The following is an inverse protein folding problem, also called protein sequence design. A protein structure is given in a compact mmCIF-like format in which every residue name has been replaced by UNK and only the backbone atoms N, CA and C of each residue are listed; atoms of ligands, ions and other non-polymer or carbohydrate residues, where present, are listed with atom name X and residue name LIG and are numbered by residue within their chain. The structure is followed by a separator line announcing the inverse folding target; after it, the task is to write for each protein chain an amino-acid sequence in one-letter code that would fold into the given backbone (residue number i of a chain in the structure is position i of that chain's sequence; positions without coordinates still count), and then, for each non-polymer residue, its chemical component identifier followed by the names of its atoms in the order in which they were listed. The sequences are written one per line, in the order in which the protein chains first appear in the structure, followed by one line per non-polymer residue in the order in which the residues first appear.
data_IF_882137417922
#
_entry.id   IF_882137417922
#
_cell.length_a   1.000
_cell.length_b   1.000
_cell.length_c   1.000
_cell.angle_alpha   90.00
_cell.angle_beta   90.00
_cell.angle_gamma   90.00
#
_symmetry.space_group_name_H-M   'P 1'
#
loop_
_entity.id
_entity.type
_entity.pdbx_description
1 polymer ?
#
# COMPACT_ATOMS: atom_id res chain seq x y z
N UNK A 1 9.95 -26.69 31.52
CA UNK A 1 9.63 -26.45 30.08
C UNK A 1 11.01 -26.36 30.12
N UNK A 2 11.77 -28.02 29.36
CA UNK A 2 13.38 -28.02 29.46
C UNK A 2 13.68 -27.76 28.35
N UNK A 3 13.63 -26.98 27.39
CA UNK A 3 13.71 -26.78 25.58
C UNK A 3 14.31 -25.45 25.41
N UNK A 4 15.21 -24.68 26.21
CA UNK A 4 15.37 -23.09 25.96
C UNK A 4 17.35 -23.59 25.88
N UNK A 5 18.00 -24.32 25.91
CA UNK A 5 19.10 -24.51 26.16
C UNK A 5 20.28 -24.41 24.95
N UNK A 6 19.83 -23.62 23.77
CA UNK A 6 20.61 -24.07 22.88
C UNK A 6 20.59 -22.71 22.30
N UNK A 7 20.67 -21.54 22.14
CA UNK A 7 20.86 -20.01 21.92
C UNK A 7 22.02 -19.51 22.23
N UNK A 8 23.70 -19.66 21.61
CA UNK A 8 24.72 -19.29 22.09
C UNK A 8 24.88 -17.38 21.24
N UNK A 9 24.42 -16.62 21.60
CA UNK A 9 24.71 -15.42 20.75
C UNK A 9 25.94 -14.72 21.28
N UNK A 10 26.86 -14.42 20.10
CA UNK A 10 28.33 -13.67 20.93
C UNK A 10 27.92 -12.43 20.84
N UNK A 11 28.52 -11.39 22.06
CA UNK A 11 27.90 -10.27 22.39
C UNK A 11 29.52 -9.29 21.22
N UNK A 12 28.70 -8.04 20.77
CA UNK A 12 29.28 -6.48 20.38
C UNK A 12 28.73 -5.67 19.79
N UNK A 13 28.64 -4.02 20.02
CA UNK A 13 29.29 -3.57 20.66
C UNK A 13 28.37 -2.15 20.81
N UNK A 14 28.41 -1.10 21.50
CA UNK A 14 28.06 -0.01 21.55
C UNK A 14 26.83 0.42 22.00
N UNK A 15 25.84 1.03 22.61
CA UNK A 15 26.29 2.32 23.38
C UNK A 15 25.67 3.52 23.25
N UNK A 16 25.20 4.38 23.11
CA UNK A 16 24.79 5.94 23.16
C UNK A 16 23.43 6.29 23.86
N UNK A 17 23.60 6.81 24.84
CA UNK A 17 22.98 7.55 25.40
C UNK A 17 22.63 9.14 25.29
N UNK A 18 21.34 9.74 25.24
CA UNK A 18 21.39 11.09 25.43
C UNK A 18 20.14 11.60 25.84
N UNK A 19 19.34 12.28 27.13
CA UNK A 19 18.47 12.26 27.85
C UNK A 19 18.04 13.86 27.08
N UNK A 20 16.96 14.23 26.78
CA UNK A 20 16.36 15.44 26.49
C UNK A 20 15.50 15.93 27.77
N UNK A 21 15.69 17.65 28.74
CA UNK A 21 15.28 17.92 29.77
C UNK A 21 14.41 19.34 29.58
N UNK A 22 12.93 19.38 30.22
CA UNK A 22 12.49 20.26 30.33
C UNK A 22 11.02 20.69 28.64
N UNK A 23 10.14 20.65 29.27
CA UNK A 23 8.96 21.47 29.91
C UNK A 23 8.80 22.79 29.46
N UNK A 24 7.41 23.23 29.06
CA UNK A 24 7.03 24.31 29.78
C UNK A 24 4.77 23.72 29.17
N UNK A 25 4.34 24.15 29.89
CA UNK A 25 2.85 23.82 30.62
C UNK A 25 1.93 24.83 30.28
N UNK A 26 0.93 25.24 29.97
CA UNK A 26 -0.39 24.93 30.25
C UNK A 26 -1.39 26.11 29.44
N UNK A 27 -2.28 26.24 29.38
CA UNK A 27 -3.22 25.12 30.06
C UNK A 27 -4.65 24.50 29.49
N UNK A 28 -5.47 23.85 29.89
CA UNK A 28 -7.09 23.56 29.57
C UNK A 28 -8.07 24.57 29.89
N UNK A 29 -9.15 24.90 29.06
CA UNK A 29 -10.43 24.60 29.80
C UNK A 29 -11.54 23.54 29.31
N UNK A 30 -12.16 23.23 30.09
CA UNK A 30 -13.17 22.17 30.40
C UNK A 30 -14.57 22.47 29.87
N UNK A 31 -15.51 22.06 29.22
CA UNK A 31 -16.76 22.32 28.80
C UNK A 31 -17.60 20.97 28.44
N UNK A 32 -18.15 20.65 29.91
CA UNK A 32 -19.35 19.83 29.90
C UNK A 32 -20.91 20.07 29.35
N UNK A 33 -21.52 18.72 28.86
CA UNK A 33 -22.65 18.47 28.73
C UNK A 33 -23.17 17.86 27.86
N UNK A 34 -23.88 16.45 27.80
CA UNK A 34 -25.39 15.73 27.85
C UNK A 34 -26.05 16.38 26.30
N UNK A 35 -26.77 15.50 26.34
CA UNK A 35 -28.15 14.82 25.97
C UNK A 35 -28.41 14.09 25.33
N UNK A 36 -29.62 13.51 25.48
CA UNK A 36 -30.31 12.31 24.59
C UNK A 36 -31.72 12.50 23.93
N UNK A 37 -32.01 11.80 23.25
CA UNK A 37 -33.32 11.62 22.91
C UNK A 37 -33.72 11.16 21.09
N UNK A 38 -33.51 10.17 20.90
CA UNK A 38 -34.72 9.69 20.78
C UNK A 38 -36.10 9.45 19.69
N UNK A 39 -35.89 9.00 18.53
CA UNK A 39 -36.89 9.09 17.96
C UNK A 39 -36.91 7.41 17.73
N UNK A 40 -38.61 6.75 17.98
CA UNK A 40 -38.77 5.64 17.68
C UNK A 40 -39.48 5.95 15.86
N UNK A 41 -39.64 4.98 14.83
CA UNK A 41 -40.54 3.46 15.11
C UNK A 41 -40.20 3.39 13.57
N UNK A 42 -40.18 1.35 13.58
CA UNK A 42 -40.72 0.59 12.68
C UNK A 42 -41.39 1.19 11.31
N UNK A 43 -40.31 0.43 10.14
CA UNK A 43 -41.31 -0.28 9.21
C UNK A 43 -40.86 -1.62 8.98
N UNK A 44 -40.93 -2.95 9.29
CA UNK A 44 -41.21 -4.31 8.83
C UNK A 44 -41.48 -4.36 7.59
N UNK A 45 -40.64 -5.30 6.23
CA UNK A 45 -41.28 -5.83 5.40
C UNK A 45 -40.00 -6.74 5.26
N UNK A 46 -40.83 -8.03 5.20
CA UNK A 46 -39.80 -9.66 5.20
C UNK A 46 -39.65 -10.55 3.99
N UNK A 47 -39.07 -10.89 3.71
CA UNK A 47 -38.82 -12.16 3.00
C UNK A 47 -39.47 -11.80 0.96
N UNK A 48 -38.28 -12.16 0.41
CA UNK A 48 -38.28 -13.29 -0.43
C UNK A 48 -37.03 -13.65 -1.25
N UNK A 49 -36.37 -14.88 -0.56
CA UNK A 49 -35.55 -15.38 -1.51
C UNK A 49 -35.71 -16.42 -2.80
N UNK A 50 -35.37 -16.14 -3.93
CA UNK A 50 -35.13 -18.17 -4.26
C UNK A 50 -33.55 -18.09 -4.39
N UNK A 51 -32.97 -19.07 -4.04
CA UNK A 51 -32.64 -20.57 -4.35
C UNK A 51 -32.00 -20.83 -5.53
N UNK A 52 -31.08 -21.17 -5.65
CA UNK A 52 -30.13 -21.94 -6.66
C UNK A 52 -30.98 -22.64 -6.71
N UNK A 53 -30.89 -23.06 -8.36
CA UNK A 53 -30.89 -24.54 -9.01
C UNK A 53 -30.66 -24.19 -10.13
N UNK A 54 -30.19 -25.45 -11.08
CA UNK A 54 -30.58 -25.24 -12.71
C UNK A 54 -28.83 -24.92 -13.43
N UNK A 55 -27.67 -26.32 -12.98
CA UNK A 55 -26.37 -26.78 -14.17
C UNK A 55 -27.49 -27.58 -14.09
N UNK A 56 -28.12 -27.64 -15.87
CA UNK A 56 -27.98 -28.40 -16.93
C UNK A 56 -28.28 -27.97 -18.14
N UNK A 57 -27.85 -28.45 -18.92
CA UNK A 57 -28.20 -28.20 -20.69
C UNK A 57 -28.34 -26.72 -21.09
N UNK A 58 -26.99 -26.09 -22.35
CA UNK A 58 -27.17 -25.25 -22.92
C UNK A 58 -26.76 -26.15 -24.35
N UNK A 59 -27.67 -26.13 -25.68
CA UNK A 59 -26.74 -26.67 -26.61
C UNK A 59 -26.17 -25.49 -27.32
N UNK A 60 -25.42 -26.00 -27.58
CA UNK A 60 -24.44 -24.46 -28.18
C UNK A 60 -24.79 -23.36 -29.35
N UNK A 61 -24.62 -21.87 -28.91
CA UNK A 61 -24.54 -20.89 -29.70
C UNK A 61 -23.72 -20.69 -30.29
N UNK A 62 -22.89 -20.59 -31.61
CA UNK A 62 -21.62 -20.54 -31.80
C UNK A 62 -22.17 -19.13 -32.06
N UNK A 63 -21.79 -18.15 -31.37
CA UNK A 63 -22.26 -16.80 -31.57
C UNK A 63 -21.11 -16.14 -32.70
N UNK A 64 -21.23 -15.96 -34.03
CA UNK A 64 -20.64 -15.19 -34.66
C UNK A 64 -19.80 -14.08 -34.34
N UNK A 65 -18.57 -14.05 -34.82
CA UNK A 65 -17.89 -12.61 -34.43
C UNK A 65 -18.52 -11.43 -35.31
N UNK A 66 -18.90 -11.54 -36.23
CA UNK A 66 -19.87 -10.70 -37.18
C UNK A 66 -21.07 -10.25 -36.62
N UNK A 67 -22.08 -10.80 -35.34
CA UNK A 67 -23.12 -10.02 -34.57
C UNK A 67 -22.32 -9.18 -33.67
N UNK A 68 -21.52 -9.91 -33.09
CA UNK A 68 -20.90 -8.71 -31.90
C UNK A 68 -20.58 -7.34 -32.71
N UNK A 69 -19.76 -7.51 -33.57
CA UNK A 69 -19.01 -6.37 -34.55
C UNK A 69 -20.47 -5.68 -35.42
N UNK A 70 -21.18 -6.35 -35.61
CA UNK A 70 -22.38 -5.75 -36.06
C UNK A 70 -23.15 -4.81 -34.78
N UNK A 71 -23.09 -5.12 -33.85
CA UNK A 71 -23.55 -4.59 -32.21
C UNK A 71 -22.92 -3.28 -31.81
N UNK A 72 -21.69 -3.39 -31.84
CA UNK A 72 -20.73 -2.61 -31.69
C UNK A 72 -20.99 -1.31 -32.71
N UNK A 73 -20.69 -2.05 -33.82
CA UNK A 73 -20.73 -0.75 -35.06
C UNK A 73 -22.18 0.16 -35.07
N UNK A 74 -23.62 -0.69 -34.73
CA UNK A 74 -24.07 -0.20 -34.65
C UNK A 74 -24.28 0.69 -33.25
N UNK A 75 -24.02 0.15 -31.84
CA UNK A 75 -24.08 1.67 -30.87
C UNK A 75 -22.67 2.23 -31.27
N UNK A 76 -21.84 2.64 -31.90
CA UNK A 76 -21.09 3.48 -32.45
C UNK A 76 -21.68 4.50 -33.52
N UNK A 77 -22.08 3.77 -34.72
CA UNK A 77 -23.18 4.33 -35.43
C UNK A 77 -24.12 5.54 -35.16
N UNK A 78 -25.01 5.29 -34.05
CA UNK A 78 -25.85 5.63 -33.22
C UNK A 78 -25.36 6.91 -32.20
N UNK A 79 -23.69 6.98 -32.22
CA UNK A 79 -23.21 7.94 -31.41
C UNK A 79 -22.85 9.40 -32.17
N UNK A 80 -22.73 8.69 -33.60
CA UNK A 80 -22.06 9.10 -34.51
C UNK A 80 -23.12 10.14 -35.31
N UNK A 81 -24.23 9.55 -35.48
CA UNK A 81 -25.23 10.00 -36.04
C UNK A 81 -26.47 11.34 -35.99
N UNK A 82 -26.35 11.03 -33.96
CA UNK A 82 -26.01 12.15 -33.52
C UNK A 82 -25.21 13.45 -33.35
N UNK A 83 -23.73 13.41 -33.69
CA UNK A 83 -23.30 14.07 -34.38
C UNK A 83 -23.34 14.95 -35.53
N UNK A 84 -23.65 14.12 -36.52
CA UNK A 84 -23.73 14.77 -37.51
C UNK A 84 -25.26 15.51 -38.40
N UNK A 85 -26.81 15.21 -36.96
CA UNK A 85 -27.78 15.62 -37.84
C UNK A 85 -27.79 17.29 -37.00
N UNK A 86 -27.16 17.81 -36.51
CA UNK A 86 -27.32 19.15 -35.64
C UNK A 86 -26.49 20.02 -36.20
N UNK A 87 -26.91 20.55 -37.28
CA UNK A 87 -26.32 22.30 -38.14
C UNK A 87 -26.41 23.20 -36.92
N UNK A 88 -25.28 23.54 -36.69
CA UNK A 88 -25.02 24.67 -36.13
C UNK A 88 -25.92 25.27 -34.94
N UNK A 89 -25.23 24.45 -33.68
CA UNK A 89 -25.84 25.41 -32.38
C UNK A 89 -24.40 25.58 -31.88
N UNK A 90 -24.49 27.33 -31.43
CA UNK A 90 -23.64 28.01 -30.57
C UNK A 90 -22.38 27.25 -29.55
N UNK A 91 -21.58 27.66 -29.55
CA UNK A 91 -20.88 27.30 -28.02
C UNK A 91 -21.36 27.07 -26.88
N UNK A 92 -22.06 25.69 -26.87
CA UNK A 92 -22.22 25.31 -25.28
C UNK A 92 -21.51 24.89 -24.40
N UNK A 93 -20.21 25.38 -23.83
CA UNK A 93 -19.14 24.87 -23.04
C UNK A 93 -19.40 24.06 -22.11
N UNK A 94 -20.15 22.59 -22.47
CA UNK A 94 -20.03 21.93 -21.37
C UNK A 94 -19.82 20.52 -21.96
N UNK A 95 -19.32 20.33 -22.98
CA UNK A 95 -18.31 18.77 -22.93
C UNK A 95 -17.55 18.41 -21.34
N UNK A 96 -18.59 18.11 -20.66
CA UNK A 96 -18.48 17.16 -19.56
C UNK A 96 -16.92 16.97 -19.19
N UNK A 97 -16.22 17.72 -17.83
CA UNK A 97 -15.22 17.35 -17.86
C UNK A 97 -15.31 16.22 -16.85
N UNK A 98 -14.01 15.19 -16.79
CA UNK A 98 -14.53 14.36 -16.05
C UNK A 98 -14.66 14.70 -14.39
N UNK A 99 -15.83 14.06 -13.68
CA UNK A 99 -15.63 15.09 -12.12
C UNK A 99 -14.51 14.17 -11.25
N UNK A 100 -13.76 15.06 -10.73
CA UNK A 100 -11.91 14.98 -10.32
C UNK A 100 -13.12 14.78 -8.66
N UNK A 101 -13.63 14.79 -8.44
CA UNK A 101 -14.41 14.83 -6.95
C UNK A 101 -14.45 13.44 -6.21
N UNK A 102 -14.83 12.47 -7.05
CA UNK A 102 -15.18 11.27 -6.79
C UNK A 102 -14.13 10.94 -6.90
N UNK A 103 -13.01 10.32 -8.14
CA UNK A 103 -11.36 9.95 -7.73
C UNK A 103 -10.56 10.51 -6.06
N UNK A 104 -10.71 11.78 -5.78
CA UNK A 104 -10.00 12.26 -4.45
C UNK A 104 -10.84 11.58 -3.47
N UNK A 105 -12.09 11.80 -3.25
CA UNK A 105 -12.85 11.28 -2.36
C UNK A 105 -12.22 9.80 -2.15
N UNK A 106 -12.25 8.87 -3.02
CA UNK A 106 -11.77 7.49 -3.24
C UNK A 106 -10.79 7.42 -2.17
N UNK A 107 -9.30 7.74 -2.83
CA UNK A 107 -8.26 8.07 -2.63
C UNK A 107 -8.21 8.21 -1.08
N UNK A 108 -8.72 9.66 -0.66
CA UNK A 108 -8.54 9.48 0.90
C UNK A 108 -9.70 8.82 1.48
N UNK A 109 -10.44 8.21 1.31
CA UNK A 109 -11.18 7.01 1.63
C UNK A 109 -10.56 6.30 2.08
N UNK A 110 -9.88 5.30 0.84
CA UNK A 110 -9.15 4.40 1.08
C UNK A 110 -8.05 4.51 1.67
N UNK A 111 -7.54 5.25 1.46
CA UNK A 111 -5.81 5.37 2.30
C UNK A 111 -6.27 5.45 3.77
N UNK A 112 -7.59 6.67 4.24
CA UNK A 112 -7.51 6.72 5.62
C UNK A 112 -8.33 5.21 6.21
N UNK A 113 -8.75 4.38 5.67
CA UNK A 113 -9.13 3.10 5.90
C UNK A 113 -7.81 2.50 6.40
N UNK A 114 -6.94 2.23 5.50
CA UNK A 114 -5.23 1.67 5.30
C UNK A 114 -4.94 2.03 6.57
N UNK A 115 -5.25 3.24 6.93
CA UNK A 115 -4.19 4.25 7.82
C UNK A 115 -5.21 3.38 9.48
N UNK A 116 -6.17 3.41 9.22
CA UNK A 116 -6.70 2.94 10.43
C UNK A 116 -6.96 1.87 10.98
N UNK A 117 -7.30 1.08 9.65
CA UNK A 117 -6.87 -0.64 10.07
C UNK A 117 -5.88 -0.69 10.44
N UNK A 118 -4.38 -0.38 9.68
CA UNK A 118 -3.17 -0.87 10.30
C UNK A 118 -2.57 -0.18 11.76
N UNK A 119 -3.25 0.91 12.02
CA UNK A 119 -2.84 1.70 12.96
C UNK A 119 -3.76 1.13 14.56
N UNK A 120 -4.86 0.69 14.18
CA UNK A 120 -5.71 -0.23 15.06
C UNK A 120 -4.99 -1.59 15.25
N UNK A 121 -4.60 -1.91 14.54
CA UNK A 121 -4.17 -3.17 14.42
C UNK A 121 -2.48 -3.93 14.73
N UNK A 122 -1.70 -2.36 15.07
CA UNK A 122 -0.17 -2.03 15.50
C UNK A 122 -0.36 -2.38 16.74
N UNK A 123 -1.61 -0.72 16.95
CA UNK A 123 -2.12 -0.28 18.56
C UNK A 123 -2.10 -1.77 19.48
N UNK A 124 -3.12 -2.83 18.75
CA UNK A 124 -3.49 -4.48 19.60
C UNK A 124 -2.28 -4.64 19.58
N UNK A 125 -1.33 -5.07 18.59
CA UNK A 125 -0.55 -5.75 19.18
C UNK A 125 1.01 -5.62 20.05
N UNK A 126 1.12 -4.38 19.30
CA UNK A 126 2.12 -3.78 20.73
C UNK A 126 1.59 -3.92 22.05
N UNK A 127 -0.06 -3.42 22.27
CA UNK A 127 0.10 -3.58 23.51
C UNK A 127 -0.09 -5.05 24.03
N UNK A 128 -0.28 -5.63 23.28
CA UNK A 128 -0.42 -7.33 23.69
C UNK A 128 0.94 -7.84 23.83
N UNK A 129 2.19 -7.08 23.58
CA UNK A 129 3.43 -7.75 23.76
C UNK A 129 4.18 -6.69 25.27
N UNK A 130 3.49 -5.44 24.77
CA UNK A 130 3.38 -4.85 26.16
C UNK A 130 2.56 -5.47 28.05
N UNK A 131 2.07 -5.66 27.70
CA UNK A 131 0.91 -6.76 28.88
C UNK A 131 2.13 -7.56 29.03
N UNK A 132 2.46 -8.99 28.04
CA UNK A 132 3.39 -9.72 28.67
C UNK A 132 4.83 -9.63 29.12
N UNK A 133 5.29 -8.12 28.73
CA UNK A 133 6.24 -8.32 29.37
C UNK A 133 6.00 -7.20 31.05
N UNK A 134 4.93 -6.43 31.23
CA UNK A 134 4.62 -6.36 32.78
C UNK A 134 4.14 -7.70 33.57
N UNK A 135 3.61 -8.58 32.96
CA UNK A 135 3.74 -9.85 33.56
C UNK A 135 4.47 -11.07 34.69
N UNK A 136 3.90 -10.72 35.88
CA UNK A 136 4.74 -11.09 37.23
C UNK A 136 5.71 -12.37 36.94
N UNK A 137 4.49 -12.97 36.07
CA UNK A 137 5.76 -14.37 35.50
C UNK A 137 6.94 -14.21 35.12
N UNK A 138 6.80 -13.18 34.02
CA UNK A 138 8.04 -12.61 33.23
C UNK A 138 8.54 -11.73 33.92
N UNK A 139 8.20 -11.19 34.29
CA UNK A 139 9.07 -9.98 35.48
C UNK A 139 10.26 -10.59 36.46
N UNK A 140 9.45 -11.69 37.39
CA UNK A 140 10.28 -12.81 38.24
C UNK A 140 11.21 -13.48 37.39
N UNK A 141 10.79 -14.05 35.90
CA UNK A 141 11.79 -15.16 35.66
C UNK A 141 12.79 -14.11 34.85
N UNK A 142 13.17 -13.04 34.46
CA UNK A 142 13.86 -12.02 33.90
C UNK A 142 15.17 -11.41 35.30
N UNK A 143 14.33 -11.71 36.10
CA UNK A 143 14.66 -11.02 37.21
C UNK A 143 15.88 -11.51 38.14
N UNK A 144 16.15 -12.75 37.74
CA UNK A 144 16.73 -14.33 38.25
C UNK A 144 18.24 -13.87 37.66
N UNK A 145 19.54 -13.72 38.54
CA UNK A 145 20.60 -13.37 38.06
C UNK A 145 21.07 -14.61 36.90
N UNK A 146 20.35 -15.31 36.64
CA UNK A 146 21.11 -16.67 35.24
C UNK A 146 20.09 -15.67 34.09
N UNK A 147 19.29 -14.64 33.80
CA UNK A 147 18.41 -14.78 32.81
C UNK A 147 18.63 -13.06 32.72
N UNK A 148 19.31 -12.57 33.08
CA UNK A 148 19.69 -10.85 33.49
C UNK A 148 19.96 -10.94 31.93
N UNK A 149 20.88 -11.65 30.93
CA UNK A 149 21.28 -11.66 29.73
C UNK A 149 20.08 -11.26 28.92
N UNK A 150 18.87 -11.84 29.08
CA UNK A 150 17.59 -11.74 28.45
C UNK A 150 17.02 -10.79 28.67
N UNK A 151 16.76 -9.65 29.57
CA UNK A 151 16.71 -8.44 30.21
C UNK A 151 16.67 -7.58 28.93
N UNK A 152 17.71 -7.15 28.14
CA UNK A 152 17.40 -6.77 27.05
C UNK A 152 16.86 -6.79 26.13
N UNK A 153 16.93 -8.40 25.57
CA UNK A 153 15.81 -8.81 24.45
C UNK A 153 14.15 -8.88 25.06
N UNK A 154 13.67 -9.07 25.76
CA UNK A 154 12.40 -8.63 26.73
C UNK A 154 11.96 -7.49 26.99
N UNK A 155 12.91 -6.83 27.48
CA UNK A 155 12.81 -4.71 27.24
C UNK A 155 12.14 -4.49 25.84
N UNK A 156 12.44 -4.84 24.76
CA UNK A 156 12.10 -4.58 23.34
C UNK A 156 10.96 -4.92 22.88
N UNK A 157 10.07 -3.94 22.90
CA UNK A 157 8.28 -4.35 22.43
C UNK A 157 8.61 -5.13 21.46
N UNK A 158 9.38 -5.09 20.18
CA UNK A 158 9.63 -5.57 18.91
C UNK A 158 10.16 -6.96 19.56
N UNK A 159 11.33 -7.44 19.86
CA UNK A 159 11.70 -8.65 20.30
C UNK A 159 10.44 -9.62 20.54
N UNK A 160 9.61 -9.02 21.77
CA UNK A 160 8.40 -9.43 21.75
C UNK A 160 7.31 -10.17 21.34
N UNK A 161 7.27 -9.23 20.51
CA UNK A 161 5.89 -9.19 19.47
C UNK A 161 6.72 -10.21 18.38
N UNK A 162 7.95 -10.32 17.91
CA UNK A 162 8.42 -11.17 16.98
C UNK A 162 8.62 -12.65 17.73
N UNK A 163 8.93 -12.90 18.92
CA UNK A 163 8.97 -14.09 19.38
C UNK A 163 7.23 -14.96 19.51
N UNK A 164 6.12 -14.36 19.90
CA UNK A 164 5.01 -14.43 19.71
C UNK A 164 4.24 -14.71 18.32
N UNK A 165 5.32 -14.38 17.42
CA UNK A 165 4.77 -14.06 16.20
C UNK A 165 5.26 -15.74 15.45
N UNK A 166 6.35 -15.76 15.96
CA UNK A 166 7.40 -17.12 15.75
C UNK A 166 6.64 -18.54 16.22
N UNK A 167 5.95 -18.30 17.75
CA UNK A 167 5.17 -19.41 18.33
C UNK A 167 4.14 -19.85 17.59
N UNK A 168 3.41 -18.18 17.01
CA UNK A 168 1.97 -18.40 16.18
C UNK A 168 2.02 -18.88 15.10
N UNK A 169 3.01 -18.94 14.53
CA UNK A 169 3.63 -19.32 13.23
C UNK A 169 3.82 -20.82 13.40
N UNK A 170 4.68 -21.11 13.94
CA UNK A 170 4.88 -22.67 14.65
C UNK A 170 3.61 -23.20 14.67
N UNK A 171 2.85 -23.12 15.38
CA UNK A 171 1.81 -23.49 15.76
C UNK A 171 0.96 -23.89 14.58
N UNK A 172 0.66 -22.94 13.38
CA UNK A 172 0.32 -22.63 12.25
C UNK A 172 0.85 -23.80 11.47
N UNK A 173 1.98 -23.92 11.51
CA UNK A 173 3.00 -24.28 10.27
C UNK A 173 2.77 -25.93 10.51
N UNK A 174 2.83 -26.27 11.98
CA UNK A 174 2.60 -27.86 12.23
C UNK A 174 1.51 -28.84 11.96
N UNK A 175 0.11 -28.37 11.92
CA UNK A 175 -0.88 -28.91 11.25
C UNK A 175 -1.06 -29.43 9.75
N UNK A 176 -0.13 -28.16 8.99
CA UNK A 176 -0.21 -27.95 7.29
C UNK A 176 1.39 -28.83 7.00
N UNK A 177 2.39 -28.89 7.81
CA UNK A 177 3.56 -29.77 7.48
C UNK A 177 3.41 -31.40 7.79
N UNK A 178 2.26 -31.77 8.72
CA UNK A 178 1.41 -33.02 9.12
C UNK A 178 1.15 -33.41 7.71
N UNK A 179 0.13 -32.61 7.19
CA UNK A 179 -0.75 -33.25 6.03
C UNK A 179 0.12 -32.98 4.44
N UNK A 180 1.29 -32.22 4.92
CA UNK A 180 1.80 -32.41 3.70
C UNK A 180 2.89 -32.89 3.53
N UNK A 181 3.50 -33.97 4.50
CA UNK A 181 4.04 -35.00 4.85
C UNK A 181 3.86 -36.16 3.83
N UNK A 182 2.64 -35.91 3.47
CA UNK A 182 2.04 -37.18 1.95
C UNK A 182 2.44 -36.96 1.03
N UNK A 183 3.00 -35.44 0.62
CA UNK A 183 2.93 -34.97 -0.71
C UNK A 183 4.37 -35.34 -1.41
N UNK A 184 4.17 -34.66 -2.87
CA UNK A 184 5.51 -35.13 -3.31
C UNK A 184 6.68 -34.17 -2.75
N UNK A 185 8.34 -35.07 -3.16
CA UNK A 185 8.94 -33.73 -2.09
C UNK A 185 9.35 -32.34 -2.56
N UNK A 186 9.08 -32.37 -3.87
CA UNK A 186 9.00 -30.77 -3.85
C UNK A 186 7.91 -29.96 -3.84
N UNK A 187 7.18 -30.21 -3.34
CA UNK A 187 5.74 -29.77 -3.01
C UNK A 187 6.51 -29.35 -0.96
N UNK A 188 6.68 -30.62 -0.38
CA UNK A 188 7.24 -30.52 1.06
C UNK A 188 8.80 -29.15 1.22
N UNK A 189 9.64 -29.94 -0.36
CA UNK A 189 10.78 -28.31 -0.35
C UNK A 189 10.70 -27.48 -0.63
N UNK A 190 9.32 -26.60 -1.20
CA UNK A 190 8.82 -25.61 -1.87
C UNK A 190 8.34 -25.20 -0.94
N UNK A 191 7.56 -26.32 0.68
CA UNK A 191 6.94 -25.66 1.48
C UNK A 191 7.71 -24.93 2.52
N UNK A 192 8.52 -26.03 3.01
CA UNK A 192 9.99 -25.80 3.69
C UNK A 192 10.85 -24.26 3.60
N UNK A 193 11.14 -24.20 1.81
CA UNK A 193 11.81 -22.72 1.49
C UNK A 193 10.77 -21.77 1.73
N UNK A 194 9.35 -21.70 1.66
CA UNK A 194 8.38 -20.65 2.17
C UNK A 194 7.96 -20.39 3.16
N UNK A 195 8.19 -21.14 4.16
CA UNK A 195 8.07 -21.14 5.59
C UNK A 195 9.55 -20.52 6.45
N UNK A 196 10.59 -21.31 5.71
CA UNK A 196 11.55 -20.34 5.82
C UNK A 196 12.07 -19.09 5.41
N UNK A 197 12.06 -18.86 4.34
CA UNK A 197 12.29 -17.27 3.92
C UNK A 197 11.58 -17.15 4.66
N UNK A 198 10.21 -17.15 5.17
CA UNK A 198 9.53 -16.28 6.23
C UNK A 198 10.03 -16.45 6.91
N UNK A 199 10.51 -17.22 8.21
CA UNK A 199 11.12 -16.96 9.39
C UNK A 199 12.48 -16.95 9.11
N UNK A 200 13.34 -17.26 8.50
CA UNK A 200 14.99 -16.52 8.81
C UNK A 200 14.77 -15.20 8.46
N UNK A 201 13.95 -14.37 8.07
CA UNK A 201 13.70 -12.40 7.94
C UNK A 201 13.57 -12.18 9.60
N UNK A 202 15.02 -12.16 10.44
CA UNK A 202 14.78 -11.55 11.47
C UNK A 202 14.90 -9.98 11.73
N UNK A 203 15.25 -9.32 12.50
CA UNK A 203 14.72 -7.92 12.16
C UNK A 203 14.93 -6.88 11.81
N UNK A 204 14.02 -5.90 11.85
CA UNK A 204 13.87 -5.11 10.47
C UNK A 204 13.46 -5.57 8.98
N UNK A 205 12.91 -7.01 8.85
CA UNK A 205 12.92 -6.91 7.49
C UNK A 205 11.31 -7.06 7.65
N UNK A 206 10.48 -6.56 8.52
CA UNK A 206 8.69 -6.60 8.11
C UNK A 206 8.34 -5.98 6.91
N UNK A 207 8.96 -4.94 5.96
CA UNK A 207 8.78 -4.50 5.08
C UNK A 207 9.32 -5.51 3.91
N UNK A 208 9.70 -6.20 4.40
CA UNK A 208 10.07 -7.07 3.04
C UNK A 208 8.83 -8.46 3.42
N UNK A 209 8.77 -8.46 4.49
CA UNK A 209 7.15 -9.63 4.94
C UNK A 209 6.55 -8.87 4.13
N UNK A 210 5.90 -7.89 4.13
CA UNK A 210 4.93 -6.82 3.42
C UNK A 210 4.86 -7.36 1.79
N UNK A 211 6.17 -6.95 1.15
CA UNK A 211 6.46 -7.19 0.03
C UNK A 211 6.37 -8.32 -0.65
N UNK A 212 6.52 -9.20 0.24
CA UNK A 212 6.36 -10.91 -0.05
C UNK A 212 4.79 -10.99 -0.03
N UNK A 213 4.34 -10.69 0.91
CA UNK A 213 2.41 -10.81 1.05
C UNK A 213 2.00 -10.29 -0.94
N UNK A 214 2.17 -8.80 -0.60
CA UNK A 214 2.12 -7.96 -1.75
C UNK A 214 2.62 -8.62 -3.12
N UNK A 215 3.66 -8.57 -2.92
CA UNK A 215 4.17 -9.69 -4.25
C UNK A 215 2.81 -11.35 -4.89
N UNK A 216 2.72 -11.77 -3.62
CA UNK A 216 1.57 -13.07 -3.86
C UNK A 216 0.03 -12.82 -4.18
N UNK A 217 -0.40 -11.58 -4.16
CA UNK A 217 -1.43 -10.85 -4.44
C UNK A 217 -1.24 -10.55 -5.49
N UNK A 218 -0.09 -9.96 -5.84
CA UNK A 218 0.28 -9.53 -7.36
C UNK A 218 0.13 -10.65 -8.50
N UNK A 219 1.21 -12.00 -8.55
CA UNK A 219 1.35 -12.63 -9.46
C UNK A 219 -0.06 -13.77 -9.50
N UNK A 220 -0.75 -14.02 -8.16
CA UNK A 220 -2.16 -14.16 -8.46
C UNK A 220 -2.64 -13.51 -9.62
N UNK A 221 -2.96 -12.26 -9.40
CA UNK A 221 -4.02 -11.52 -9.94
C UNK A 221 -2.75 -11.20 -11.66
N UNK A 222 -1.71 -11.46 -11.74
CA UNK A 222 -1.13 -11.42 -13.25
C UNK A 222 -1.21 -13.05 -13.91
N UNK A 223 -1.81 -14.16 -13.35
CA UNK A 223 -2.17 -15.47 -13.22
C UNK A 223 -3.78 -15.30 -13.85
N UNK A 224 -4.52 -13.78 -13.20
CA UNK A 224 -5.93 -14.29 -14.11
C UNK A 224 -5.53 -13.47 -15.15
N UNK A 225 -4.95 -12.80 -15.15
CA UNK A 225 -4.45 -12.22 -16.53
C UNK A 225 -3.93 -12.61 -18.12
N UNK A 226 -3.34 -14.29 -17.45
CA UNK A 226 -3.26 -15.09 -18.84
C UNK A 226 -3.81 -15.90 -18.92
N UNK A 227 -4.85 -16.50 -18.06
CA UNK A 227 -6.67 -17.06 -18.76
C UNK A 227 -6.89 -15.95 -19.63
N UNK A 228 -7.33 -16.41 -20.91
CA UNK A 228 -7.75 -15.87 -22.00
C UNK A 228 -9.52 -15.48 -21.52
N UNK A 229 -10.18 -16.39 -21.19
CA UNK A 229 -11.53 -16.22 -20.64
C UNK A 229 -11.73 -14.94 -19.34
N UNK A 230 -11.11 -14.97 -18.93
CA UNK A 230 -10.85 -13.77 -18.01
C UNK A 230 -10.32 -12.24 -18.16
N UNK A 231 -9.85 -12.23 -19.81
CA UNK A 231 -9.23 -11.23 -20.05
C UNK A 231 -10.16 -10.10 -19.93
N UNK A 232 -11.33 -10.39 -20.93
CA UNK A 232 -12.52 -9.19 -20.86
C UNK A 232 -13.43 -8.35 -19.62
N UNK A 233 -13.38 -9.45 -18.29
CA UNK A 233 -13.45 -9.08 -16.74
C UNK A 233 -11.99 -8.11 -16.27
N UNK A 234 -11.23 -8.57 -16.61
CA UNK A 234 -9.52 -8.14 -16.15
C UNK A 234 -9.53 -6.70 -17.03
N UNK A 235 -9.69 -6.47 -18.08
CA UNK A 235 -9.98 -5.49 -18.65
C UNK A 235 -10.86 -4.04 -18.43
N UNK A 236 -11.92 -4.74 -17.88
CA UNK A 236 -13.07 -3.93 -17.44
C UNK A 236 -13.07 -3.84 -15.64
N UNK A 237 -12.42 -4.40 -14.91
CA UNK A 237 -11.97 -4.14 -13.05
C UNK A 237 -10.75 -4.06 -13.23
N UNK A 238 -10.13 -4.29 -13.62
CA UNK A 238 -8.50 -4.43 -12.62
C UNK A 238 -7.34 -3.51 -13.62
N UNK A 239 -8.68 -2.68 -15.09
CA UNK A 239 -7.21 -1.98 -15.53
C UNK A 239 -8.17 -0.40 -15.13
N UNK A 240 -7.48 0.66 -15.10
CA UNK A 240 -7.69 1.76 -14.46
C UNK A 240 -7.81 2.42 -15.89
N UNK A 241 -9.19 2.96 -16.42
CA UNK A 241 -9.45 3.75 -17.47
C UNK A 241 -10.10 5.04 -16.98
N UNK A 242 -8.85 6.22 -17.08
CA UNK A 242 -9.43 7.86 -16.49
C UNK A 242 -11.41 8.33 -17.02
N UNK A 243 -11.47 7.58 -18.48
CA UNK A 243 -12.75 8.10 -19.01
C UNK A 243 -13.90 7.07 -18.43
N UNK A 244 -13.85 5.86 -17.89
CA UNK A 244 -15.30 5.12 -17.79
C UNK A 244 -16.01 5.67 -16.44
N UNK A 245 -15.42 6.59 -15.52
CA UNK A 245 -15.53 6.99 -14.61
C UNK A 245 -15.77 6.00 -13.29
N UNK A 246 -15.15 5.13 -13.62
CA UNK A 246 -14.87 3.55 -12.58
C UNK A 246 -13.72 3.76 -11.20
N UNK A 247 -14.49 4.59 -10.16
CA UNK A 247 -13.48 4.81 -9.50
C UNK A 247 -12.45 3.65 -8.83
N UNK A 248 -13.53 2.70 -8.66
CA UNK A 248 -13.18 1.15 -7.96
C UNK A 248 -11.83 1.03 -8.42
N UNK A 249 -11.70 0.89 -9.94
CA UNK A 249 -10.79 0.70 -11.06
C UNK A 249 -9.53 1.21 -10.47
N UNK A 250 -9.12 2.44 -9.62
CA UNK A 250 -7.87 2.83 -8.94
C UNK A 250 -7.53 1.75 -8.31
N UNK A 251 -8.65 0.98 -7.32
CA UNK A 251 -7.59 0.46 -6.29
C UNK A 251 -7.57 -1.05 -6.80
N UNK A 252 -8.33 -1.05 -7.88
CA UNK A 252 -7.98 -2.57 -8.03
C UNK A 252 -6.62 -2.76 -9.08
N UNK A 253 -6.79 -1.62 -9.36
CA UNK A 253 -5.26 -1.75 -10.39
C UNK A 253 -3.90 -1.38 -9.59
N UNK A 254 -4.07 -0.88 -8.52
CA UNK A 254 -2.61 -1.20 -7.38
C UNK A 254 -2.40 -2.86 -7.27
N UNK A 255 -3.09 -3.81 -7.69
CA UNK A 255 -2.76 -4.99 -7.71
C UNK A 255 -2.48 -5.24 -8.76
N UNK A 256 -2.66 -5.06 -10.24
CA UNK A 256 -3.01 -5.46 -11.41
C UNK A 256 -1.65 -4.99 -12.34
N UNK A 257 -1.03 -6.25 -12.69
CA UNK A 257 -0.04 -5.97 -13.25
C UNK A 257 -0.09 -7.08 -14.99
N UNK A 258 -0.13 -5.94 -16.15
CA UNK A 258 -1.12 -7.25 -17.53
C UNK A 258 0.50 -7.86 -17.76
N UNK A 259 1.80 -6.95 -17.64
CA UNK A 259 2.81 -8.01 -18.52
C UNK A 259 3.89 -8.42 -17.19
N UNK A 260 4.71 -9.03 -17.89
CA UNK A 260 5.76 -9.66 -16.75
C UNK A 260 6.63 -8.53 -16.39
N UNK A 261 6.93 -7.64 -17.65
CA UNK A 261 8.26 -6.81 -16.66
C UNK A 261 7.59 -5.71 -16.00
N UNK A 262 6.06 -5.71 -15.82
CA UNK A 262 5.40 -4.70 -14.85
C UNK A 262 5.24 -5.03 -13.32
N UNK A 263 5.38 -6.47 -13.46
CA UNK A 263 5.13 -7.23 -12.46
C UNK A 263 6.64 -7.35 -11.70
N UNK A 264 7.73 -7.65 -12.56
CA UNK A 264 8.58 -8.29 -12.22
C UNK A 264 9.79 -6.31 -11.71
N UNK A 265 9.07 -5.32 -12.45
CA UNK A 265 9.30 -4.07 -11.84
C UNK A 265 9.14 -3.86 -10.26
N UNK A 266 7.65 -4.01 -10.26
CA UNK A 266 6.91 -3.82 -9.11
C UNK A 266 7.39 -4.58 -7.98
N UNK A 267 7.78 -6.32 -8.68
CA UNK A 267 8.20 -6.94 -7.60
C UNK A 267 9.45 -6.86 -6.86
N UNK A 268 9.83 -6.92 -7.97
CA UNK A 268 11.54 -7.22 -7.83
C UNK A 268 12.25 -5.98 -7.04
N UNK A 269 11.73 -5.08 -7.70
CA UNK A 269 12.00 -3.65 -6.54
C UNK A 269 11.59 -3.46 -5.26
N UNK A 270 10.23 -3.89 -5.24
CA UNK A 270 9.77 -4.02 -3.68
C UNK A 270 10.58 -5.23 -2.80
N UNK A 271 10.86 -6.51 -3.53
CA UNK A 271 11.26 -7.05 -2.76
C UNK A 271 13.02 -7.28 -2.57
N UNK A 272 13.83 -6.47 -3.42
CA UNK A 272 15.05 -6.27 -3.33
C UNK A 272 15.71 -4.63 -2.81
N UNK A 273 15.31 -5.45 -1.29
CA UNK A 273 15.98 -4.26 -0.14
C UNK A 273 15.31 -2.48 0.52
N UNK A 274 14.65 -2.38 -0.91
CA UNK A 274 13.75 -0.99 -0.61
C UNK A 274 12.76 -1.25 0.04
N UNK A 275 12.04 -2.03 0.66
CA UNK A 275 11.22 -2.36 1.47
C UNK A 275 11.40 -2.73 3.19
N UNK A 276 13.02 -3.22 2.67
CA UNK A 276 13.36 -3.30 4.09
C UNK A 276 13.72 -1.89 4.41
N UNK A 277 14.31 -0.94 3.36
CA UNK A 277 15.02 -0.07 4.01
C UNK A 277 14.48 0.87 4.36
N UNK A 278 12.89 1.45 3.61
CA UNK A 278 12.11 2.13 4.09
C UNK A 278 11.18 1.76 5.55
N UNK A 279 11.09 0.32 6.02
CA UNK A 279 10.39 0.09 7.17
C UNK A 279 11.53 0.07 8.15
N UNK A 280 13.12 0.22 8.10
CA UNK A 280 13.81 0.65 9.18
C UNK A 280 13.79 1.63 9.52
N UNK A 281 13.51 3.17 8.29
CA UNK A 281 13.31 4.15 8.79
C UNK A 281 11.96 4.72 9.01
N UNK A 282 11.16 4.19 9.28
CA UNK A 282 9.82 3.82 9.72
C UNK A 282 9.77 3.89 11.30
N UNK A 283 10.81 2.50 11.34
CA UNK A 283 11.21 1.50 12.40
C UNK A 283 12.01 3.08 13.26
N UNK A 284 13.56 3.58 13.06
CA UNK A 284 14.17 4.24 13.15
C UNK A 284 13.23 5.78 14.14
N UNK A 285 12.35 6.25 12.73
CA UNK A 285 11.22 7.55 13.22
C UNK A 285 10.42 7.29 14.51
N UNK A 286 10.07 6.18 14.75
CA UNK A 286 9.22 5.60 15.60
C UNK A 286 9.43 5.38 16.92
N UNK A 287 10.91 5.29 17.14
CA UNK A 287 12.06 5.16 18.16
C UNK A 287 12.51 6.82 18.84
N UNK A 288 11.67 7.85 18.43
CA UNK A 288 12.42 8.75 18.65
C UNK A 288 11.17 9.33 19.66
N UNK A 289 11.59 10.21 21.21
CA UNK A 289 10.81 10.44 22.24
C UNK A 289 9.84 11.22 22.34
N UNK A 290 9.03 10.30 22.85
CA UNK A 290 7.37 10.89 22.73
C UNK A 290 6.82 10.26 21.87
N UNK A 291 6.56 9.02 21.20
CA UNK A 291 6.36 8.63 20.02
C UNK A 291 5.72 7.37 20.53
N UNK A 292 4.81 6.81 20.35
CA UNK A 292 3.89 5.46 20.89
C UNK A 292 4.65 4.37 20.22
N UNK A 293 5.32 3.65 21.05
CA UNK A 293 5.94 2.74 20.44
C UNK A 293 5.35 1.59 20.13
N UNK A 294 6.32 1.17 18.81
CA UNK A 294 5.66 0.30 17.88
C UNK A 294 6.40 -0.89 17.71
N UNK A 295 5.60 -2.35 17.87
CA UNK A 295 6.32 -3.45 17.90
C UNK A 295 6.15 -4.44 16.81
N UNK A 296 5.69 -3.71 15.61
CA UNK A 296 5.95 -4.27 13.98
C UNK A 296 5.56 -2.93 13.44
N UNK A 297 6.19 -2.91 12.37
CA UNK A 297 6.13 -1.71 11.16
C UNK A 297 5.34 -2.54 9.41
N UNK A 298 5.47 -3.93 9.95
CA UNK A 298 4.46 -4.80 8.89
C UNK A 298 3.15 -3.27 8.01
N UNK A 299 2.69 -3.49 9.45
CA UNK A 299 0.94 -2.50 8.98
C UNK A 299 1.31 -1.44 9.07
N UNK A 300 2.18 -0.75 9.00
CA UNK A 300 2.60 1.10 8.66
C UNK A 300 3.12 0.62 7.19
N UNK A 301 4.03 -0.21 6.48
CA UNK A 301 4.18 -0.02 5.48
C UNK A 301 3.42 -0.83 4.75
N UNK A 302 2.09 -1.60 4.69
CA UNK A 302 1.25 -1.33 4.41
C UNK A 302 0.26 -0.53 4.47
N UNK A 303 -0.34 0.24 5.00
CA UNK A 303 -0.66 1.75 4.99
C UNK A 303 0.36 2.59 4.27
N UNK A 304 1.50 2.42 4.12
CA UNK A 304 2.17 3.36 3.16
C UNK A 304 1.58 2.74 1.75
N UNK A 305 2.00 1.73 1.57
CA UNK A 305 1.82 1.29 0.17
C UNK A 305 0.53 1.39 -0.49
N UNK A 306 -0.47 1.31 0.11
CA UNK A 306 -1.78 1.18 -0.33
C UNK A 306 -2.15 3.48 -0.58
N UNK A 307 -1.60 3.93 0.17
CA UNK A 307 -1.57 5.46 0.31
C UNK A 307 -0.69 6.05 -1.04
N UNK A 308 0.43 5.79 -1.11
CA UNK A 308 1.52 5.47 -2.09
C UNK A 308 0.68 5.03 -3.67
N UNK A 309 0.19 4.00 -3.42
CA UNK A 309 -0.48 3.89 -4.97
C UNK A 309 -1.92 4.69 -5.29
N UNK A 310 -2.71 4.93 -4.29
CA UNK A 310 -3.92 5.47 -4.56
C UNK A 310 -3.21 7.07 -4.70
N UNK A 311 -2.26 7.55 -4.48
CA UNK A 311 -2.21 8.99 -4.80
C UNK A 311 -1.45 8.90 -6.41
N UNK A 312 -0.74 7.93 -6.34
CA UNK A 312 -0.15 8.05 -7.61
C UNK A 312 -0.90 7.63 -8.45
N UNK A 313 -2.31 6.61 -8.35
CA UNK A 313 -3.55 6.47 -9.30
C UNK A 313 -4.16 7.41 -9.61
N UNK A 314 -4.25 8.36 -8.64
CA UNK A 314 -5.18 9.76 -8.51
C UNK A 314 -4.46 10.84 -9.63
N UNK A 315 -3.13 11.43 -9.29
CA UNK A 315 -2.05 12.22 -10.21
C UNK A 315 -2.40 11.43 -11.86
N UNK A 316 -2.22 10.44 -11.49
CA UNK A 316 -1.78 9.73 -13.22
C UNK A 316 -3.72 10.05 -13.35
N UNK A 317 -4.37 10.01 -12.95
CA UNK A 317 -6.39 9.96 -13.61
C UNK A 317 -5.96 11.89 -13.49
N UNK A 318 -6.01 12.44 -13.07
CA UNK A 318 -5.56 13.91 -13.05
C UNK A 318 -4.89 14.55 -14.10
N UNK A 319 -3.65 13.97 -14.34
CA UNK A 319 -2.49 14.71 -15.28
C UNK A 319 -3.34 13.74 -16.85
N UNK A 320 -3.66 12.43 -16.70
CA UNK A 320 -4.80 11.93 -17.65
C UNK A 320 -5.72 13.08 -18.42
N UNK A 321 -6.72 12.72 -17.39
CA UNK A 321 -8.22 13.47 -17.28
C UNK A 321 -8.00 15.05 -18.13
N UNK A 322 -6.76 16.08 -17.59
CA UNK A 322 -6.76 17.35 -17.63
C UNK A 322 -5.81 17.52 -19.00
N UNK A 323 -4.69 16.78 -19.31
CA UNK A 323 -3.09 17.06 -20.28
C UNK A 323 -3.48 16.26 -20.70
N UNK A 324 -3.79 15.37 -20.87
CA UNK A 324 -3.38 14.00 -22.15
C UNK A 324 -4.87 14.17 -22.97
N UNK A 325 -5.81 14.06 -22.15
CA UNK A 325 -7.25 14.02 -22.93
C UNK A 325 -7.10 15.00 -24.30
N UNK A 326 -7.33 16.59 -23.50
CA UNK A 326 -7.36 17.72 -24.65
C UNK A 326 -6.48 17.82 -25.66
N UNK A 327 -5.11 17.28 -25.49
CA UNK A 327 -4.14 17.10 -26.46
C UNK A 327 -4.66 16.02 -27.54
N UNK A 328 -5.11 15.00 -26.75
CA UNK A 328 -5.46 14.22 -27.97
C UNK A 328 -6.52 14.38 -29.10
N UNK A 329 -7.21 15.28 -28.53
CA UNK A 329 -8.44 15.73 -29.16
C UNK A 329 -8.41 16.20 -29.78
N UNK A 330 -7.40 17.53 -29.60
CA UNK A 330 -6.86 18.66 -30.54
C UNK A 330 -5.68 18.20 -31.92
N UNK A 331 -5.38 16.95 -31.69
CA UNK A 331 -4.50 16.44 -32.47
C UNK A 331 -5.35 15.40 -33.73
N UNK A 332 -6.61 14.94 -32.72
CA UNK A 332 -7.76 13.89 -33.99
C UNK A 332 -8.53 15.67 -34.82
N UNK A 333 -8.53 16.74 -34.07
CA UNK A 333 -9.37 17.39 -34.30
C UNK A 333 -8.52 18.33 -35.96
N UNK A 334 -7.16 18.71 -35.65
CA UNK A 334 -6.33 19.15 -36.85
C UNK A 334 -6.04 17.89 -37.71
N UNK A 335 -5.75 17.11 -37.69
CA UNK A 335 -5.67 15.45 -38.51
C UNK A 335 -7.08 15.36 -39.37
N UNK A 336 -8.04 15.74 -38.84
CA UNK A 336 -9.12 15.65 -39.54
C UNK A 336 -9.52 16.65 -40.66
N UNK A 337 -9.29 18.40 -39.92
CA UNK A 337 -8.55 19.25 -40.82
C UNK A 337 -8.36 19.47 -41.90
N UNK A 338 -7.07 18.73 -41.93
CA UNK A 338 -5.96 18.83 -43.33
C UNK A 338 -5.94 17.18 -43.92
N UNK A 339 -6.95 16.67 -43.86
CA UNK A 339 -7.19 15.42 -44.82
C UNK A 339 -8.30 15.31 -45.68
N UNK A 340 -8.26 15.74 -47.08
CA UNK A 340 -9.09 15.27 -47.68
C UNK A 340 -9.35 14.11 -47.90
N UNK A 341 -11.04 14.00 -48.36
CA UNK A 341 -11.18 12.52 -48.04
C UNK A 341 -11.29 11.35 -49.09
N UNK A 342 -10.20 10.97 -48.99
CA UNK A 342 -9.13 9.95 -49.52
C UNK A 342 -9.54 8.63 -48.45
N UNK A 343 -11.00 7.95 -47.91
CA UNK A 343 -11.17 6.78 -47.25
C UNK A 343 -10.92 6.12 -48.10
N UNK A 344 -9.82 4.90 -48.09
CA UNK A 344 -10.10 3.57 -48.49
C UNK A 344 -8.82 2.69 -47.85
N UNK A 345 -9.37 2.00 -46.49
CA UNK A 345 -8.60 0.67 -46.05
C UNK A 345 -8.04 1.01 -44.41
N UNK A 346 -7.60 2.75 -43.84
CA UNK A 346 -7.00 2.59 -42.88
C UNK A 346 -8.65 2.83 -41.46
N UNK A 347 -8.29 1.92 -40.68
CA UNK A 347 -9.28 1.53 -39.74
C UNK A 347 -9.11 3.02 -39.33
N UNK A 348 -10.37 2.90 -38.01
CA UNK A 348 -10.47 4.06 -37.18
C UNK A 348 -8.80 4.06 -36.08
N UNK A 349 -8.57 5.49 -36.57
CA UNK A 349 -7.24 5.23 -35.63
C UNK A 349 -7.62 5.07 -34.07
N UNK A 350 -7.30 3.63 -33.26
CA UNK A 350 -7.85 3.41 -32.34
C UNK A 350 -7.28 4.68 -31.16
N UNK A 351 -7.55 5.26 -30.53
CA UNK A 351 -6.98 6.36 -29.20
C UNK A 351 -6.61 5.30 -28.30
N UNK A 352 -5.17 4.78 -28.43
CA UNK A 352 -4.17 4.26 -27.59
C UNK A 352 -4.36 5.21 -26.18
N UNK A 353 -5.21 4.46 -25.14
CA UNK A 353 -5.14 5.19 -24.19
C UNK A 353 -3.68 4.71 -23.46
N UNK A 354 -3.15 5.76 -22.88
CA UNK A 354 -1.85 5.45 -22.19
C UNK A 354 -1.53 4.53 -21.13
N UNK A 355 -0.48 3.86 -21.53
CA UNK A 355 0.10 2.53 -20.50
C UNK A 355 -0.46 3.19 -18.71
N UNK A 356 -0.76 2.71 -17.74
CA UNK A 356 -0.74 2.64 -16.52
C UNK A 356 -0.85 1.73 -15.83
N UNK A 357 -0.05 1.64 -14.93
CA UNK A 357 0.58 0.56 -13.74
C UNK A 357 0.55 1.03 -12.29
N UNK A 358 -0.74 0.87 -12.02
CA UNK A 358 -0.94 1.73 -10.05
C UNK A 358 -0.05 0.97 -9.13
N UNK A 359 0.61 0.27 -9.75
CA UNK A 359 1.25 -0.50 -8.49
C UNK A 359 3.26 0.06 -8.66
N UNK A 360 3.22 0.62 -9.52
CA UNK A 360 4.89 1.42 -9.79
C UNK A 360 5.04 2.86 -8.68
N UNK A 361 3.62 3.04 -8.57
CA UNK A 361 3.63 4.72 -7.49
C UNK A 361 4.79 3.69 -6.48
N UNK A 362 4.13 3.39 -5.80
CA UNK A 362 4.63 2.28 -4.30
C UNK A 362 6.22 2.57 -4.58
N UNK A 363 6.44 1.86 -5.60
CA UNK A 363 8.15 1.83 -5.95
C UNK A 363 8.68 3.22 -5.96
N UNK A 364 8.59 4.26 -6.37
CA UNK A 364 8.77 5.81 -7.03
C UNK A 364 8.97 6.23 -5.57
N UNK A 365 7.59 6.01 -4.75
CA UNK A 365 8.10 7.13 -3.45
C UNK A 365 8.86 6.16 -2.58
N UNK A 366 8.70 4.90 -2.57
CA UNK A 366 10.30 3.95 -1.61
C UNK A 366 11.55 4.61 -1.95
N UNK A 367 11.51 4.52 -3.13
CA UNK A 367 12.73 5.26 -3.76
C UNK A 367 13.08 6.67 -3.09
N UNK A 368 11.92 7.23 -3.04
CA UNK A 368 12.64 8.84 -3.42
C UNK A 368 13.09 8.72 -1.43
N UNK A 369 11.94 7.92 -0.31
CA UNK A 369 12.41 8.24 0.61
C UNK A 369 13.82 7.62 1.16
N UNK A 370 14.59 6.75 0.39
CA UNK A 370 15.78 6.24 0.32
C UNK A 370 16.59 7.02 0.06
N UNK A 371 16.55 7.92 -1.42
CA UNK A 371 17.01 8.72 -1.59
C UNK A 371 17.56 9.99 -0.89
N UNK A 372 16.49 10.32 -0.34
CA UNK A 372 16.42 11.91 0.44
C UNK A 372 17.23 11.14 1.93
N UNK A 373 17.08 9.91 2.44
CA UNK A 373 17.83 9.70 3.66
C UNK A 373 19.32 9.31 3.34
N UNK A 374 19.87 8.73 1.98
CA UNK A 374 21.27 8.68 1.72
C UNK A 374 21.54 10.21 1.74
N UNK A 375 20.69 11.45 1.06
CA UNK A 375 21.52 12.49 0.92
C UNK A 375 22.13 13.13 2.09
N UNK A 376 21.16 12.86 3.37
CA UNK A 376 21.40 13.65 4.67
C UNK A 376 21.81 12.83 6.04
N UNK A 377 22.25 11.24 6.22
CA UNK A 377 22.62 11.10 6.93
C UNK A 377 24.27 10.16 6.61
N UNK A 378 24.32 9.94 5.32
CA UNK A 378 25.88 9.51 5.00
C UNK A 378 25.55 8.80 2.98
N UNK A 379 25.78 9.17 1.91
CA UNK A 379 25.56 8.70 0.67
C UNK A 379 26.10 7.04 1.00
N UNK A 380 25.39 6.09 1.36
CA UNK A 380 25.53 4.89 0.81
C UNK A 380 25.57 4.52 -0.31
N UNK A 381 26.52 4.46 -1.07
CA UNK A 381 26.24 3.19 -2.29
C UNK A 381 25.23 2.23 -2.05
N UNK A 382 24.12 2.00 -3.20
CA UNK A 382 23.13 0.79 -3.33
C UNK A 382 23.78 -0.01 -4.11
N UNK A 383 24.21 -1.62 -3.82
CA UNK A 383 24.56 -2.21 -5.07
C UNK A 383 22.76 -2.32 -6.27
N UNK A 384 23.12 -2.46 -7.39
CA UNK A 384 21.53 -2.68 -8.79
C UNK A 384 21.74 -4.43 -8.11
N UNK A 385 20.06 -5.11 -8.17
CA UNK A 385 19.88 -6.45 -8.21
C UNK A 385 20.52 -7.25 -8.78
N UNK A 386 20.47 -6.23 -10.15
CA UNK A 386 20.78 -7.01 -11.35
C UNK A 386 22.08 -7.13 -12.19
N UNK A 387 22.69 -6.36 -11.06
CA UNK A 387 24.15 -5.54 -11.64
C UNK A 387 24.88 -5.33 -10.62
N UNK A 388 25.39 -6.11 -9.84
CA UNK A 388 26.04 -5.88 -8.03
C UNK A 388 27.41 -5.44 -8.81
N UNK A 389 27.81 -4.91 -9.96
CA UNK A 389 29.27 -4.52 -10.28
C UNK A 389 29.09 -2.96 -10.31
N UNK A 390 27.59 -2.12 -10.34
CA UNK A 390 27.09 -1.14 -10.58
C UNK A 390 27.07 -0.53 -9.12
N UNK A 391 27.72 -0.14 -8.22
CA UNK A 391 27.18 1.18 -7.25
C UNK A 391 26.54 2.49 -7.46
N UNK A 392 25.58 2.86 -7.34
CA UNK A 392 25.30 3.76 -7.50
C UNK A 392 23.94 4.16 -6.24
N UNK A 393 24.61 5.93 -6.21
CA UNK A 393 23.85 6.83 -4.86
C UNK A 393 22.58 6.60 -5.58
N UNK A 394 21.75 6.09 -5.06
CA UNK A 394 20.51 6.03 -4.96
C UNK A 394 19.20 7.79 -5.37
N UNK A 395 20.11 8.79 -4.64
CA UNK A 395 19.36 9.96 -4.98
C UNK A 395 19.72 10.34 -6.29
N UNK A 396 20.87 9.91 -7.23
CA UNK A 396 21.28 10.27 -8.51
C UNK A 396 20.01 9.31 -9.27
N UNK A 397 20.02 8.39 -8.84
CA UNK A 397 19.07 7.21 -9.70
C UNK A 397 17.91 7.87 -9.85
N UNK A 398 17.26 8.78 -8.38
CA UNK A 398 15.91 8.95 -8.73
C UNK A 398 15.70 10.39 -9.15
N UNK A 399 16.73 11.06 -9.21
CA UNK A 399 16.99 12.38 -9.79
C UNK A 399 17.00 12.37 -11.34
N UNK A 400 17.47 11.30 -11.63
CA UNK A 400 17.76 11.04 -13.04
C UNK A 400 16.40 10.34 -13.80
N UNK A 401 15.98 9.56 -13.11
CA UNK A 401 14.50 9.23 -13.39
C UNK A 401 13.50 10.22 -13.52
N UNK A 402 13.17 11.18 -12.63
CA UNK A 402 12.47 12.23 -12.69
C UNK A 402 12.88 12.85 -13.74
N UNK A 403 13.98 13.42 -13.95
CA UNK A 403 14.61 14.32 -15.23
C UNK A 403 13.92 13.60 -16.71
N UNK A 404 14.28 12.23 -16.73
CA UNK A 404 13.70 11.35 -18.02
C UNK A 404 12.07 11.89 -17.95
N UNK A 405 11.52 11.68 -17.03
CA UNK A 405 10.04 11.05 -17.27
C UNK A 405 9.65 12.84 -17.23
N UNK A 406 9.45 13.92 -16.37
CA UNK A 406 9.84 15.47 -17.02
C UNK A 406 9.99 15.58 -18.27
N UNK A 407 10.99 15.04 -18.95
CA UNK A 407 11.47 15.41 -20.30
C UNK A 407 10.27 14.71 -21.37
N UNK A 408 10.17 13.44 -20.95
CA UNK A 408 8.91 12.72 -21.53
C UNK A 408 7.48 13.15 -21.11
N UNK A 409 6.65 13.51 -20.44
CA UNK A 409 6.12 14.47 -20.30
C UNK A 409 5.97 15.53 -20.90
N UNK A 410 6.89 16.30 -21.24
CA UNK A 410 6.84 17.53 -22.34
C UNK A 410 6.62 17.30 -23.41
N UNK A 411 7.58 16.04 -24.26
CA UNK A 411 7.50 15.77 -25.33
C UNK A 411 6.44 14.75 -26.06
N UNK A 412 5.45 14.49 -24.68
CA UNK A 412 4.47 13.36 -25.21
C UNK A 412 4.84 12.47 -25.31
N UNK A 413 5.93 11.68 -24.84
CA UNK A 413 6.39 10.38 -25.12
C UNK A 413 5.22 8.58 -24.23
N UNK A 414 4.94 7.89 -24.81
CA UNK A 414 3.91 7.45 -24.59
C UNK A 414 4.21 6.44 -24.28
N UNK A 415 5.49 5.54 -24.26
CA UNK A 415 5.89 4.29 -23.98
C UNK A 415 6.36 3.78 -22.42
N UNK A 416 6.19 5.01 -21.66
CA UNK A 416 5.81 4.40 -20.14
C UNK A 416 5.22 4.82 -19.36
N UNK A 417 4.78 5.03 -17.84
CA UNK A 417 3.74 5.68 -17.09
C UNK A 417 4.50 6.74 -16.46
N UNK A 418 4.96 8.08 -16.79
CA UNK A 418 5.36 9.31 -16.20
C UNK A 418 4.63 9.68 -14.84
N UNK A 419 3.55 9.87 -15.64
CA UNK A 419 2.48 10.21 -14.49
C UNK A 419 2.45 10.02 -12.90
N UNK A 420 2.85 8.63 -13.46
CA UNK A 420 2.48 7.59 -12.37
C UNK A 420 3.54 7.53 -11.23
N UNK A 421 4.70 7.83 -12.43
CA UNK A 421 5.72 7.97 -11.12
C UNK A 421 6.00 9.12 -10.87
N UNK A 422 6.25 10.21 -11.44
CA UNK A 422 6.09 11.38 -10.85
C UNK A 422 5.09 11.52 -9.67
N UNK A 423 3.76 11.09 -9.91
CA UNK A 423 2.77 11.02 -8.20
C UNK A 423 3.79 9.75 -6.94
N UNK A 424 4.22 9.38 -7.85
CA UNK A 424 4.98 8.11 -6.79
C UNK A 424 6.13 9.28 -5.97
N UNK A 425 7.00 10.01 -6.76
CA UNK A 425 8.54 10.53 -6.18
C UNK A 425 7.21 11.69 -5.15
N UNK A 426 6.27 12.53 -6.13
CA UNK A 426 6.07 13.17 -5.05
C UNK A 426 5.66 12.99 -3.07
N UNK A 427 4.69 12.07 -3.78
CA UNK A 427 4.09 10.92 -2.36
C UNK A 427 5.29 10.99 -1.78
N UNK A 428 6.37 10.41 -1.96
CA UNK A 428 7.35 9.97 -1.09
C UNK A 428 8.30 11.05 -0.48
N UNK A 429 8.17 12.44 -1.07
CA UNK A 429 8.63 13.59 -0.58
C UNK A 429 7.90 14.08 0.49
N UNK A 430 6.47 14.64 0.32
CA UNK A 430 5.23 14.18 1.13
C UNK A 430 5.65 13.70 2.34
N UNK A 431 5.64 12.17 2.18
CA UNK A 431 5.43 10.76 3.38
C UNK A 431 6.58 10.96 4.14
N UNK A 432 8.11 11.23 3.34
CA UNK A 432 9.45 11.99 4.23
C UNK A 432 9.31 12.94 5.06
N UNK A 433 8.90 13.74 4.37
CA UNK A 433 8.62 15.27 5.39
C UNK A 433 7.34 15.22 6.61
N UNK A 434 6.61 14.46 6.63
CA UNK A 434 5.18 14.48 7.29
C UNK A 434 4.81 13.06 7.56
N UNK A 435 5.02 12.45 7.02
CA UNK A 435 4.53 10.71 7.18
C UNK A 435 4.79 10.02 8.66
N UNK A 436 5.65 10.16 9.32
CA UNK A 436 5.77 9.57 10.54
C UNK A 436 4.95 10.35 11.66
N UNK A 437 5.06 11.66 11.37
CA UNK A 437 3.72 12.50 12.15
C UNK A 437 2.86 11.96 12.09
N UNK A 438 2.11 11.95 10.84
CA UNK A 438 0.47 11.78 10.49
C UNK A 438 0.39 10.03 10.81
N UNK A 439 1.63 9.03 10.99
CA UNK A 439 1.12 7.97 11.49
C UNK A 439 1.43 8.11 12.81
N UNK A 440 1.86 8.87 13.50
CA UNK A 440 1.89 8.53 14.78
C UNK A 440 0.67 9.23 15.43
N UNK A 441 0.03 10.54 14.57
CA UNK A 441 -1.69 11.01 14.53
C UNK A 441 -2.31 10.20 14.66
N UNK A 442 -2.36 9.17 13.63
CA UNK A 442 -3.59 8.21 13.39
C UNK A 442 -3.28 6.97 14.48
N UNK A 443 -2.06 6.66 14.93
CA UNK A 443 -2.23 5.74 15.90
C UNK A 443 -2.58 6.09 17.24
N UNK A 444 -2.70 7.65 17.79
CA UNK A 444 -3.24 7.80 18.86
C UNK A 444 -4.56 8.30 18.85
N UNK A 445 -5.36 8.99 17.24
CA UNK A 445 -6.47 9.18 17.11
C UNK A 445 -7.79 7.82 16.79
N UNK A 446 -6.96 6.57 16.94
CA UNK A 446 -7.63 5.26 16.48
C UNK A 446 -8.23 4.50 17.56
N UNK A 447 -9.62 4.54 17.57
CA UNK A 447 -10.32 3.82 18.61
C UNK A 447 -9.32 3.17 19.39
N UNK A 448 -9.77 2.55 20.76
CA UNK A 448 -9.11 1.81 21.83
C UNK A 448 -7.96 2.37 22.78
N UNK A 449 -7.66 1.35 24.01
CA UNK A 449 -6.36 2.07 24.11
C UNK A 449 -5.43 1.70 23.39
N UNK A 450 -4.67 3.11 23.71
CA UNK A 450 -3.10 2.80 23.25
C UNK A 450 -1.80 2.41 23.88
N UNK A 451 -1.00 1.92 23.11
CA UNK A 451 0.33 1.21 24.00
C UNK A 451 1.56 2.14 25.12
N UNK A 452 1.83 2.61 25.41
CA UNK A 452 2.39 3.19 25.90
C UNK A 452 1.88 4.65 27.22
N UNK A 453 0.60 4.49 27.33
CA UNK A 453 -0.25 5.32 27.82
C UNK A 453 0.25 5.61 29.09
N UNK A 454 -0.13 4.24 29.99
CA UNK A 454 0.02 4.09 30.96
C UNK A 454 1.86 4.53 31.67
N UNK A 455 2.55 4.16 31.16
CA UNK A 455 4.02 5.55 31.78
C UNK A 455 4.05 6.67 31.99
N UNK A 456 2.94 6.56 31.34
CA UNK A 456 2.94 8.56 31.40
C UNK A 456 1.56 8.92 32.45
N UNK A 457 0.78 8.13 32.82
CA UNK A 457 0.08 8.08 34.11
C UNK A 457 0.70 7.22 35.30
N UNK A 458 1.28 6.38 35.38
CA UNK A 458 2.40 6.36 35.84
C UNK A 458 3.41 7.66 36.67
N UNK A 459 4.51 8.20 35.91
CA UNK A 459 5.14 9.26 36.18
C UNK A 459 4.15 10.58 36.40
N UNK A 460 2.99 10.88 36.17
CA UNK A 460 2.14 11.91 36.53
C UNK A 460 1.78 11.65 38.20
N UNK A 461 1.45 10.35 38.22
CA UNK A 461 0.91 9.95 39.54
C UNK A 461 2.26 9.82 40.41
N UNK A 462 3.67 9.33 39.84
CA UNK A 462 4.54 9.01 40.82
C UNK A 462 5.11 11.11 41.30
N UNK A 463 4.51 11.97 40.04
CA UNK A 463 5.01 12.99 40.31
C UNK A 463 4.01 13.91 41.23
N UNK A 464 2.61 13.11 41.32
CA UNK A 464 1.82 13.62 42.47
C UNK A 464 2.06 13.25 43.81
N UNK A 465 2.73 11.77 44.04
CA UNK A 465 2.86 11.37 45.03
C UNK A 465 4.31 12.38 45.78
N UNK A 466 5.43 12.59 45.00
CA UNK A 466 6.42 13.22 45.42
C UNK A 466 6.05 14.58 45.57
N UNK A 467 5.10 14.85 45.43
CA UNK A 467 4.37 16.41 45.34
C UNK A 467 3.87 16.50 46.64
N UNK A 468 3.47 15.18 47.04
CA UNK A 468 2.34 15.15 48.85
C UNK A 468 3.32 15.00 49.86
N UNK A 469 4.81 14.65 49.57
CA UNK A 469 5.43 14.50 50.82
C UNK A 469 6.63 15.61 51.06
N UNK A 470 6.33 16.73 50.42
CA UNK A 470 7.56 18.07 50.08
C UNK A 470 6.15 19.06 50.90
N UNK A 471 4.89 18.59 51.36
CA UNK A 471 4.26 19.84 51.93
C UNK A 471 3.92 18.92 53.26
#
# INVERSE_FOLDING_TARGET
MSWLASVRLRPGVLSGSCRARCTQQFPRSNGTGAAARAFSESSTLRLQRPRLAWLSRVPGLRFSKHALDKLSRKAFSSQLSVARQTGHPRSTEDTQRPAIGWPIAATLAVSGLAYYTAASRTNSTTRDAERLQAGPELAEWTSRPENREFQGVWSNVRMVEQMQLDLKLEKLTQPIRNALSSAPQSLQDAYASMVRVYREQRFGLDGLRAALLITGVNVTVWFAWKVPRLRPFMRAHFRHDPLNGKVYTMVTSVFSNETLLDLAGTTLVLTVGISRAVSLWMDQQQQQPGHLREGRSIYHFLAFFVSASMFSSLFFHIASARMLYPRLVKQLASKFSTSSPRIVGAGIPRVSVPYFSGSMGVVFASCTIMALECLLDTPISVELPFLPALNFIPAYGVGGVVLFDCIAALHGWRMFDHYTHLGGVLFGVVYWMAGARFWEWTRRHVWGEKPGENERDVSSVFRSFKSKDVS
#
